data_IF_980869826956
#
_entry.id   IF_980869826956
#
_cell.length_a   1.000
_cell.length_b   1.000
_cell.length_c   1.000
_cell.angle_alpha   90.00
_cell.angle_beta   90.00
_cell.angle_gamma   90.00
#
_symmetry.space_group_name_H-M   'P 1'
#
loop_
_entity.id
_entity.type
_entity.pdbx_description
1 polymer ?
#
# COMPACT_ATOMS: atom_id res chain seq x y z
N UNK A 1 -28.07 -69.63 21.39
CA UNK A 1 -27.03 -69.48 21.34
C UNK A 1 -25.96 -69.24 19.84
N UNK A 2 -25.44 -68.24 19.50
CA UNK A 2 -25.02 -66.84 19.98
C UNK A 2 -24.93 -65.52 19.36
N UNK A 3 -25.32 -64.45 19.47
CA UNK A 3 -25.49 -63.26 19.54
C UNK A 3 -23.88 -62.51 18.88
N UNK A 4 -23.43 -62.50 17.66
CA UNK A 4 -22.45 -61.76 17.20
C UNK A 4 -22.19 -60.19 17.32
N UNK A 5 -22.17 -59.47 17.98
CA UNK A 5 -21.88 -58.21 18.48
C UNK A 5 -20.64 -57.97 17.17
N UNK A 6 -21.28 -57.28 16.15
CA UNK A 6 -19.90 -56.36 15.35
C UNK A 6 -20.28 -54.74 15.80
N UNK A 7 -18.80 -54.73 16.75
CA UNK A 7 -19.04 -53.35 17.03
C UNK A 7 -17.94 -53.19 15.89
N UNK A 8 -18.45 -52.08 14.85
CA UNK A 8 -18.11 -50.84 14.15
C UNK A 8 -17.26 -49.83 14.69
N UNK A 9 -16.14 -50.34 14.92
CA UNK A 9 -14.83 -49.19 15.48
C UNK A 9 -14.76 -48.05 14.34
N UNK A 10 -15.35 -46.88 14.50
CA UNK A 10 -14.87 -45.69 13.77
C UNK A 10 -13.75 -45.26 14.04
N UNK A 11 -12.62 -45.56 13.46
CA UNK A 11 -11.69 -44.96 13.04
C UNK A 11 -11.65 -43.68 11.87
N UNK A 12 -12.48 -42.37 12.28
CA UNK A 12 -12.65 -41.12 11.49
C UNK A 12 -11.04 -40.66 12.06
N UNK A 13 -10.44 -40.79 11.13
CA UNK A 13 -8.70 -40.14 11.25
C UNK A 13 -8.48 -38.74 10.21
N UNK A 14 -8.94 -37.86 10.76
CA UNK A 14 -9.11 -36.13 10.84
C UNK A 14 -7.47 -35.66 10.74
N UNK A 15 -7.21 -36.14 9.64
CA UNK A 15 -5.89 -35.74 9.30
C UNK A 15 -5.76 -33.89 9.32
N UNK A 16 -5.90 -33.33 10.62
CA UNK A 16 -5.62 -32.16 10.59
C UNK A 16 -4.25 -31.29 9.95
N UNK A 17 -4.66 -31.07 8.31
CA UNK A 17 -2.86 -30.71 7.82
C UNK A 17 -3.26 -29.10 8.33
N UNK A 18 -2.40 -29.07 9.24
CA UNK A 18 -1.75 -27.95 9.59
C UNK A 18 -1.19 -27.31 8.64
N UNK A 19 -1.73 -26.49 7.72
CA UNK A 19 -1.59 -25.46 6.95
C UNK A 19 -0.41 -24.37 8.07
N UNK A 20 0.81 -24.61 8.05
CA UNK A 20 1.70 -23.97 8.61
C UNK A 20 1.40 -22.66 8.13
N UNK A 21 0.69 -21.80 8.51
CA UNK A 21 0.63 -20.38 7.90
C UNK A 21 1.95 -19.95 8.15
N UNK A 22 2.82 -20.15 6.83
CA UNK A 22 3.60 -19.17 6.74
C UNK A 22 3.89 -17.65 7.05
N UNK A 23 4.16 -17.45 8.06
CA UNK A 23 4.32 -16.02 8.93
C UNK A 23 5.23 -15.38 7.52
N UNK A 24 4.96 -14.27 6.69
CA UNK A 24 5.20 -13.51 5.83
C UNK A 24 6.67 -13.04 6.98
N UNK A 25 7.85 -12.94 6.22
CA UNK A 25 8.72 -12.49 7.28
C UNK A 25 9.02 -10.71 6.31
N UNK A 26 8.35 -10.54 4.97
CA UNK A 26 8.38 -9.04 5.08
C UNK A 26 6.95 -8.43 4.93
N UNK A 27 6.75 -7.29 5.22
CA UNK A 27 6.15 -6.27 5.38
C UNK A 27 5.21 -6.59 3.92
N UNK A 28 3.71 -6.80 4.03
CA UNK A 28 2.82 -6.19 2.72
C UNK A 28 2.30 -5.07 3.21
N UNK A 29 2.26 -5.00 1.77
CA UNK A 29 1.55 -3.25 1.29
C UNK A 29 0.18 -2.95 1.82
N UNK A 30 -0.05 -1.79 2.66
CA UNK A 30 -1.33 -1.41 3.01
C UNK A 30 -2.29 -1.19 1.69
N UNK A 31 -3.55 -1.81 2.44
CA UNK A 31 -4.74 -1.68 1.25
C UNK A 31 -5.02 -0.77 0.57
N UNK A 32 -5.66 -0.18 -0.18
CA UNK A 32 -5.90 1.17 -0.92
C UNK A 32 -7.26 1.24 0.27
N UNK A 33 -7.51 2.58 0.05
CA UNK A 33 -8.70 3.54 0.77
C UNK A 33 -9.07 4.83 -0.65
N UNK A 34 -10.26 4.43 -0.75
CA UNK A 34 -11.21 5.37 -1.70
C UNK A 34 -12.38 5.71 -0.20
N UNK A 35 -11.97 6.31 0.64
CA UNK A 35 -13.10 6.52 1.73
C UNK A 35 -12.45 7.43 2.98
N UNK A 36 -12.54 8.75 2.77
CA UNK A 36 -11.94 9.48 4.28
C UNK A 36 -13.18 10.31 4.61
N UNK A 37 -12.67 10.60 6.29
CA UNK A 37 -13.27 11.16 6.98
C UNK A 37 -13.62 12.38 6.55
N UNK A 38 -14.66 13.38 6.59
CA UNK A 38 -14.93 14.79 6.71
C UNK A 38 -14.82 15.51 7.94
N UNK A 39 -14.67 14.91 9.03
CA UNK A 39 -15.00 15.06 10.67
C UNK A 39 -13.85 14.90 11.15
N UNK A 40 -12.95 14.51 10.53
CA UNK A 40 -11.22 14.55 11.23
C UNK A 40 -10.19 14.99 11.05
N UNK A 41 -9.57 15.92 11.52
CA UNK A 41 -8.61 16.36 11.36
C UNK A 41 -7.43 15.56 10.32
N UNK A 42 -7.09 16.88 9.14
CA UNK A 42 -5.79 16.01 8.10
C UNK A 42 -4.64 16.33 8.13
N UNK A 43 -3.67 16.47 7.49
CA UNK A 43 -2.67 17.32 7.93
C UNK A 43 -2.29 17.64 5.93
N UNK A 44 -2.01 18.66 5.52
CA UNK A 44 -1.28 18.85 4.42
C UNK A 44 0.41 19.39 4.35
N UNK A 45 0.85 19.20 3.44
CA UNK A 45 2.14 20.10 3.56
C UNK A 45 2.17 20.55 2.36
N UNK A 46 2.27 21.95 1.62
CA UNK A 46 2.67 22.57 0.43
C UNK A 46 3.48 22.71 0.15
N UNK A 47 4.06 22.60 -1.31
CA UNK A 47 5.73 22.70 -1.81
C UNK A 47 5.90 23.37 -1.16
N UNK A 48 5.82 24.61 -0.66
CA UNK A 48 6.65 26.15 -0.39
C UNK A 48 6.75 25.72 0.61
N UNK A 49 6.34 24.72 1.56
CA UNK A 49 6.55 24.47 3.20
C UNK A 49 5.73 24.59 4.41
N UNK A 50 4.56 25.38 3.49
CA UNK A 50 2.95 25.51 4.04
C UNK A 50 2.50 24.18 4.29
N UNK A 51 2.05 24.34 6.18
CA UNK A 51 1.07 23.27 6.69
C UNK A 51 -0.24 23.92 7.22
N UNK A 52 -1.15 22.53 6.60
CA UNK A 52 -2.26 22.96 6.54
C UNK A 52 -3.00 21.73 7.98
N UNK A 53 -3.59 22.12 8.54
CA UNK A 53 -4.88 20.85 9.61
C UNK A 53 -5.76 21.58 9.04
N UNK A 54 -6.75 20.38 8.72
CA UNK A 54 -8.05 20.75 8.36
C UNK A 54 -9.01 19.34 8.35
N UNK A 55 -9.97 19.81 7.91
CA UNK A 55 -11.27 18.60 8.22
C UNK A 55 -11.39 18.65 6.34
N UNK A 56 -11.33 17.67 5.37
CA UNK A 56 -11.65 17.42 4.44
C UNK A 56 -12.72 17.36 3.92
N UNK A 57 -13.05 18.45 2.80
CA UNK A 57 -14.16 18.64 2.13
C UNK A 57 -14.51 17.89 1.02
N UNK A 58 -13.75 17.45 0.43
CA UNK A 58 -13.70 16.87 -0.90
C UNK A 58 -13.13 16.19 -1.20
N UNK A 59 -12.72 15.40 -2.34
CA UNK A 59 -11.60 14.85 -2.67
C UNK A 59 -11.64 14.15 -4.48
N UNK A 60 -11.85 15.04 -5.12
CA UNK A 60 -11.97 15.09 -6.45
C UNK A 60 -11.00 14.41 -7.63
N UNK A 61 -11.81 13.49 -7.80
CA UNK A 61 -11.08 12.46 -8.60
C UNK A 61 -11.68 11.93 -9.94
N UNK A 62 -10.59 11.57 -10.93
CA UNK A 62 -10.86 11.35 -12.28
C UNK A 62 -10.01 9.81 -12.81
N UNK A 63 -11.06 8.96 -12.44
CA UNK A 63 -10.65 7.44 -12.95
C UNK A 63 -9.67 6.91 -11.78
N UNK A 64 -10.25 6.94 -10.68
CA UNK A 64 -10.68 6.94 -9.40
C UNK A 64 -8.55 7.46 -8.66
N UNK A 65 -7.96 8.26 -9.72
CA UNK A 65 -6.71 8.95 -8.95
C UNK A 65 -7.76 10.52 -8.51
N UNK A 66 -6.51 10.93 -7.80
CA UNK A 66 -7.42 12.60 -6.83
C UNK A 66 -6.20 13.24 -7.62
N UNK A 67 -6.97 14.40 -8.08
CA UNK A 67 -6.50 15.81 -9.25
C UNK A 67 -6.89 16.47 -8.02
N UNK A 68 -7.82 17.08 -6.56
CA UNK A 68 -8.05 17.91 -6.38
C UNK A 68 -8.05 17.71 -4.34
N UNK A 69 -7.89 18.38 -3.79
CA UNK A 69 -8.29 17.96 -2.63
C UNK A 69 -8.59 19.54 -2.02
N UNK A 70 -9.96 18.83 -1.77
CA UNK A 70 -10.75 20.10 -1.31
C UNK A 70 -10.63 20.66 0.45
N UNK A 71 -9.99 21.06 1.28
CA UNK A 71 -9.79 21.25 2.73
C UNK A 71 -10.56 22.60 3.28
N UNK A 72 -11.21 22.18 4.46
CA UNK A 72 -11.45 23.43 5.47
C UNK A 72 -10.66 23.66 6.22
N UNK A 73 -9.58 24.46 6.50
CA UNK A 73 -8.59 24.64 7.49
C UNK A 73 -8.91 25.16 9.04
N UNK A 74 -8.54 24.37 9.99
CA UNK A 74 -9.40 24.90 11.50
C UNK A 74 -9.09 26.01 11.68
N UNK A 75 -10.42 26.28 12.85
CA UNK A 75 -10.74 28.00 12.41
C UNK A 75 -10.87 28.91 11.45
N UNK A 76 -11.03 27.97 10.26
CA UNK A 76 -11.85 29.25 8.95
C UNK A 76 -12.78 28.80 8.40
N UNK A 77 -13.31 29.82 7.89
CA UNK A 77 -14.74 29.97 7.77
C UNK A 77 -14.90 29.38 6.23
N UNK A 78 -13.91 29.37 5.79
CA UNK A 78 -14.01 28.92 4.15
C UNK A 78 -13.41 28.02 3.87
N UNK A 79 -13.26 26.95 2.57
CA UNK A 79 -12.60 26.11 2.13
C UNK A 79 -11.33 26.73 1.22
N UNK A 80 -10.39 25.60 0.69
CA UNK A 80 -9.37 25.64 0.12
C UNK A 80 -9.61 24.37 -1.07
N UNK A 81 -9.17 24.61 -2.15
CA UNK A 81 -8.58 23.60 -3.28
C UNK A 81 -7.54 23.56 -2.90
N UNK A 82 -6.72 22.32 -3.24
CA UNK A 82 -5.01 22.57 -3.55
C UNK A 82 -4.78 21.22 -4.24
N UNK A 83 -4.66 21.88 -5.64
CA UNK A 83 -4.15 21.10 -6.82
C UNK A 83 -2.72 19.99 -6.59
N UNK A 84 -2.58 19.12 -7.33
CA UNK A 84 -1.40 18.42 -6.96
C UNK A 84 0.08 18.79 -7.43
N UNK A 85 -0.20 19.88 -8.08
CA UNK A 85 1.25 20.65 -8.53
C UNK A 85 1.77 21.60 -7.21
N UNK A 86 0.96 21.75 -6.53
CA UNK A 86 0.82 22.72 -5.09
C UNK A 86 1.34 21.64 -3.81
N UNK A 87 0.97 20.51 -3.84
CA UNK A 87 0.66 19.36 -2.84
C UNK A 87 2.03 18.56 -2.67
N UNK A 88 2.89 18.89 -1.29
CA UNK A 88 3.75 17.91 -1.42
C UNK A 88 3.48 16.35 -0.81
N UNK A 89 2.88 16.33 0.76
CA UNK A 89 1.88 15.62 0.91
C UNK A 89 1.14 15.80 1.76
N UNK A 90 0.01 14.84 2.09
CA UNK A 90 -1.13 14.93 2.97
C UNK A 90 -1.10 13.83 4.23
N UNK A 91 -1.75 13.77 4.77
CA UNK A 91 -2.14 12.55 5.65
C UNK A 91 -3.55 12.57 5.91
N UNK A 92 -4.43 12.06 5.20
CA UNK A 92 -6.03 11.84 5.38
C UNK A 92 -6.50 10.54 6.56
N UNK A 93 -7.45 10.40 6.99
CA UNK A 93 -7.98 9.88 8.13
C UNK A 93 -8.91 9.29 7.16
N UNK A 94 -8.74 8.08 7.03
CA UNK A 94 -9.81 7.31 6.42
C UNK A 94 -11.11 6.84 7.24
N UNK A 95 -12.11 6.77 6.85
CA UNK A 95 -13.56 6.64 7.23
C UNK A 95 -13.75 5.30 7.95
N UNK A 96 -12.95 4.23 7.42
CA UNK A 96 -12.73 3.08 8.37
C UNK A 96 -11.48 2.40 8.78
N UNK A 97 -11.28 3.82 10.31
CA UNK A 97 -10.43 3.63 10.82
C UNK A 97 -10.36 2.33 11.65
N UNK A 98 -11.48 1.67 11.51
CA UNK A 98 -11.45 -0.21 12.39
C UNK A 98 -10.17 -0.85 11.41
N UNK A 99 -10.41 -0.57 10.37
CA UNK A 99 -9.78 -1.62 9.07
C UNK A 99 -7.83 -1.12 9.66
N UNK A 100 -7.80 0.36 9.55
CA UNK A 100 -6.43 0.66 9.85
C UNK A 100 -5.81 -0.01 11.37
N UNK A 101 -6.89 -0.68 11.98
CA UNK A 101 -6.27 -0.71 13.49
C UNK A 101 -5.98 -2.39 13.01
N UNK A 102 -6.71 -3.04 12.46
CA UNK A 102 -6.54 -4.69 12.07
C UNK A 102 -5.28 -4.55 11.13
N UNK A 103 -5.23 -3.87 10.38
CA UNK A 103 -4.07 -3.46 9.31
C UNK A 103 -2.83 -3.75 10.23
N UNK A 104 -3.00 -2.05 11.33
CA UNK A 104 -1.47 -2.18 12.44
C UNK A 104 -1.14 -3.33 13.06
N UNK A 105 -2.54 -4.22 13.76
CA UNK A 105 -2.04 -5.67 14.17
C UNK A 105 -1.51 -6.19 13.43
N UNK A 106 -1.59 -6.79 12.20
CA UNK A 106 -0.82 -7.54 10.69
C UNK A 106 0.67 -7.59 10.75
N UNK A 107 0.53 -5.99 10.30
CA UNK A 107 2.10 -5.25 10.20
C UNK A 107 2.63 -4.91 10.93
N UNK A 108 2.09 -5.09 12.11
CA UNK A 108 3.01 -4.36 13.62
C UNK A 108 4.00 -5.16 13.68
N UNK A 109 3.66 -6.95 13.71
CA UNK A 109 4.92 -7.64 13.60
C UNK A 109 6.54 -7.22 12.45
N UNK A 110 6.56 -6.73 11.79
CA UNK A 110 7.68 -6.09 10.90
C UNK A 110 8.06 -4.44 10.96
N UNK A 111 8.13 -4.03 12.19
CA UNK A 111 8.52 -2.69 12.09
C UNK A 111 9.68 -2.83 12.30
N UNK A 112 10.26 -2.31 11.40
CA UNK A 112 11.83 -1.34 11.62
C UNK A 112 11.82 -1.12 10.35
N UNK A 113 12.19 0.38 10.19
CA UNK A 113 12.70 0.75 8.50
C UNK A 113 12.11 1.58 7.41
N UNK A 114 11.19 2.35 8.29
CA UNK A 114 11.11 3.87 7.34
C UNK A 114 12.29 4.80 7.22
N UNK A 115 13.02 4.74 6.81
CA UNK A 115 14.34 5.80 6.15
C UNK A 115 13.92 7.31 6.00
N UNK A 116 12.91 7.48 5.22
CA UNK A 116 12.73 8.59 4.29
C UNK A 116 11.27 9.34 4.99
N UNK A 117 11.14 10.77 4.46
CA UNK A 117 9.93 11.60 4.42
C UNK A 117 8.93 11.43 5.07
N UNK A 118 8.30 10.31 5.32
CA UNK A 118 6.78 9.59 6.12
C UNK A 118 7.01 10.06 7.53
N UNK A 119 5.97 10.64 7.97
CA UNK A 119 5.93 10.80 9.53
C UNK A 119 4.96 9.37 10.28
N UNK A 120 6.12 8.82 10.68
CA UNK A 120 5.71 7.72 11.24
C UNK A 120 4.98 7.58 12.08
N UNK A 121 4.55 8.48 13.33
CA UNK A 121 3.72 8.47 14.42
C UNK A 121 2.11 9.11 13.65
N UNK A 122 1.85 9.21 12.79
CA UNK A 122 0.70 9.78 11.78
C UNK A 122 0.35 8.19 11.04
N UNK A 123 1.12 7.70 10.71
CA UNK A 123 0.87 6.32 9.85
C UNK A 123 0.31 5.76 11.29
N UNK A 124 1.10 5.68 12.50
CA UNK A 124 1.31 4.26 13.24
C UNK A 124 -0.61 4.57 14.30
N UNK A 125 -1.17 6.13 13.52
CA UNK A 125 -2.10 6.41 14.52
C UNK A 125 -3.17 6.11 12.97
N UNK A 126 -2.98 5.70 12.00
CA UNK A 126 -3.91 5.28 11.59
C UNK A 126 -4.50 6.32 9.81
N UNK A 127 -3.51 7.89 9.87
CA UNK A 127 -3.14 8.52 8.85
C UNK A 127 -2.83 7.63 7.49
N UNK A 128 -3.59 7.68 6.43
CA UNK A 128 -2.91 6.98 5.27
C UNK A 128 -2.01 8.45 4.61
N UNK A 129 -0.91 8.05 4.34
CA UNK A 129 -0.34 8.95 3.31
C UNK A 129 -0.43 9.07 1.78
N UNK A 130 -0.31 10.31 1.40
CA UNK A 130 -0.19 10.73 0.02
C UNK A 130 0.70 11.68 -0.39
N UNK A 131 1.17 11.24 -1.13
CA UNK A 131 2.05 12.49 -2.12
C UNK A 131 1.55 12.69 -3.67
N UNK A 132 2.26 14.39 -3.77
CA UNK A 132 1.77 14.05 -5.59
C UNK A 132 3.35 13.53 -6.03
N UNK A 133 2.79 13.41 -7.40
CA UNK A 133 3.82 12.76 -8.35
C UNK A 133 3.66 13.10 -10.13
N UNK A 134 4.33 13.63 -10.52
CA UNK A 134 4.54 13.17 -12.30
C UNK A 134 4.48 12.06 -12.68
N UNK A 135 3.26 12.03 -13.53
CA UNK A 135 2.85 10.19 -13.78
C UNK A 135 2.27 10.69 -15.30
N UNK A 136 2.44 9.44 -16.15
CA UNK A 136 2.00 9.14 -17.57
C UNK A 136 0.43 8.88 -17.59
N UNK A 137 -0.66 9.54 -17.54
CA UNK A 137 -1.82 9.42 -17.50
C UNK A 137 -1.99 9.32 -19.01
N UNK A 138 -2.37 8.15 -19.63
CA UNK A 138 -3.01 8.08 -21.08
C UNK A 138 -1.18 8.35 -21.67
N UNK A 139 -1.77 9.19 -22.81
CA UNK A 139 -1.03 9.92 -23.87
C UNK A 139 -0.39 11.40 -23.45
N UNK A 140 -0.25 11.62 -21.66
CA UNK A 140 -0.26 13.04 -21.41
C UNK A 140 0.91 12.65 -19.72
N UNK A 141 1.21 13.47 -19.51
CA UNK A 141 1.67 13.84 -18.28
C UNK A 141 1.19 14.73 -17.67
N UNK A 142 0.88 14.23 -15.94
CA UNK A 142 0.22 15.26 -15.29
C UNK A 142 0.44 14.88 -13.97
N UNK A 143 1.09 16.00 -13.18
CA UNK A 143 0.51 15.44 -11.80
C UNK A 143 -0.57 15.18 -11.01
N UNK A 144 -0.34 13.79 -10.28
CA UNK A 144 -1.76 13.25 -9.41
C UNK A 144 -1.22 12.97 -8.72
N UNK A 145 -2.35 12.97 -6.98
CA UNK A 145 -2.11 12.55 -5.83
C UNK A 145 -2.68 11.63 -5.71
N UNK A 146 -1.78 10.39 -5.24
CA UNK A 146 -1.23 8.70 -5.16
C UNK A 146 -1.06 8.38 -3.25
N UNK A 147 -1.55 7.56 -3.26
CA UNK A 147 -1.57 6.85 -1.97
C UNK A 147 -0.54 6.23 -1.75
N UNK A 148 0.59 6.16 -0.77
CA UNK A 148 1.84 5.24 -0.36
C UNK A 148 1.32 4.08 0.25
N UNK A 149 1.64 3.07 -0.30
CA UNK A 149 1.02 1.55 0.06
C UNK A 149 2.29 0.56 0.68
N UNK A 150 3.54 1.49 0.65
CA UNK A 150 4.74 1.10 1.79
C UNK A 150 5.04 1.82 3.00
N UNK A 151 4.43 2.58 3.30
CA UNK A 151 4.62 3.41 3.76
C UNK A 151 5.90 3.28 5.35
N UNK A 152 5.12 2.51 6.17
CA UNK A 152 6.16 1.46 6.99
C UNK A 152 7.60 0.61 6.44
N UNK A 153 7.65 0.78 5.06
CA UNK A 153 9.20 0.19 4.37
C UNK A 153 9.53 1.00 3.48
N UNK A 154 9.38 2.19 3.36
CA UNK A 154 9.33 3.45 2.37
C UNK A 154 10.66 3.74 1.99
N UNK A 155 11.13 3.67 1.00
CA UNK A 155 12.71 4.03 0.83
C UNK A 155 12.96 4.83 -0.43
N UNK A 156 14.28 4.70 -0.99
CA UNK A 156 14.43 5.03 -2.74
C UNK A 156 12.90 4.62 -3.46
N UNK A 157 12.34 3.51 -3.48
CA UNK A 157 10.79 2.94 -4.08
C UNK A 157 9.97 2.85 -2.73
N UNK A 158 9.08 4.13 -4.16
CA UNK A 158 8.05 4.18 -3.39
C UNK A 158 7.28 3.33 -4.59
N UNK A 159 5.80 2.77 -3.65
CA UNK A 159 4.38 1.74 -3.73
C UNK A 159 3.66 2.53 -4.23
N UNK A 160 3.04 3.14 -5.48
CA UNK A 160 1.67 3.62 -4.95
C UNK A 160 0.46 2.65 -5.61
N UNK A 161 -0.69 3.16 -4.80
CA UNK A 161 -1.68 3.19 -5.23
C UNK A 161 -2.41 3.07 -6.72
N UNK A 162 -2.82 2.13 -7.89
CA UNK A 162 -3.57 2.27 -9.13
C UNK A 162 -4.95 2.00 -9.37
N UNK A 163 -5.89 3.15 -8.70
CA UNK A 163 -7.15 3.11 -8.68
C UNK A 163 -8.11 2.14 -9.72
N UNK A 164 -7.25 1.82 -10.89
CA UNK A 164 -7.29 1.07 -12.01
C UNK A 164 -7.28 -0.39 -12.28
N UNK A 165 -6.26 -0.46 -11.66
CA UNK A 165 -6.25 -1.80 -11.53
C UNK A 165 -7.20 -3.06 -11.15
N UNK A 166 -7.35 -3.62 -12.18
CA UNK A 166 -8.30 -4.87 -11.87
C UNK A 166 -7.57 -5.43 -10.76
N UNK A 167 -8.35 -5.81 -10.50
CA UNK A 167 -8.09 -7.17 -8.99
C UNK A 167 -8.62 -8.17 -9.68
N UNK A 168 -7.75 -9.53 -9.63
CA UNK A 168 -8.25 -10.59 -9.85
C UNK A 168 -9.31 -11.08 -8.53
N UNK A 169 -10.57 -11.85 -8.51
CA UNK A 169 -11.08 -11.93 -7.65
C UNK A 169 -10.39 -12.76 -6.36
N UNK A 170 -10.04 -12.03 -5.42
CA UNK A 170 -9.06 -11.99 -4.44
C UNK A 170 -10.16 -12.82 -3.17
N UNK A 171 -10.08 -14.12 -2.83
CA UNK A 171 -10.28 -14.55 -1.65
C UNK A 171 -9.60 -14.02 -0.48
N UNK A 172 -10.29 -13.04 0.06
CA UNK A 172 -9.25 -12.21 1.55
C UNK A 172 -9.60 -13.14 2.81
N UNK A 173 -8.16 -13.56 3.08
CA UNK A 173 -7.67 -13.51 4.65
C UNK A 173 -8.51 -12.68 5.33
N UNK A 174 -9.62 -13.07 6.12
CA UNK A 174 -10.32 -13.09 7.80
C UNK A 174 -11.58 -11.83 6.60
N UNK A 175 -11.69 -11.96 5.59
CA UNK A 175 -12.78 -10.82 4.29
C UNK A 175 -12.40 -9.20 4.40
N UNK A 176 -10.61 -9.33 4.29
CA UNK A 176 -10.20 -7.96 3.64
C UNK A 176 -9.27 -8.23 2.20
N UNK A 177 -9.41 -7.57 1.76
CA UNK A 177 -8.72 -8.17 0.36
C UNK A 177 -7.26 -6.85 0.62
N UNK A 178 -6.73 -7.19 0.96
CA UNK A 178 -4.97 -6.75 1.24
C UNK A 178 -4.69 -6.23 -0.16
N UNK A 179 -4.18 -5.24 -0.69
CA UNK A 179 -3.52 -4.67 -1.10
C UNK A 179 -1.88 -5.30 -0.97
N UNK A 180 -1.61 -6.20 -1.92
CA UNK A 180 -0.44 -7.16 -1.87
C UNK A 180 -0.53 -8.17 -2.72
N UNK A 181 -0.06 -7.99 -4.06
CA UNK A 181 0.65 -8.92 -5.02
C UNK A 181 -1.16 -9.52 -5.69
N UNK A 182 -1.80 -9.24 -5.76
CA UNK A 182 -3.11 -9.67 -6.63
C UNK A 182 -3.58 -8.36 -7.44
N UNK A 183 -3.35 -6.93 -7.20
CA UNK A 183 -3.33 -5.76 -7.86
C UNK A 183 -2.32 -6.48 -9.37
N UNK A 184 -3.31 -5.91 -10.31
CA UNK A 184 -2.84 -6.01 -11.76
C UNK A 184 -1.31 -5.01 -12.00
N UNK A 185 -1.53 -3.89 -11.45
CA UNK A 185 -0.82 -2.99 -11.63
C UNK A 185 -0.43 -2.29 -10.17
N UNK A 186 0.87 -0.93 -10.28
CA UNK A 186 1.17 -0.16 -9.10
C UNK A 186 1.71 0.93 -9.89
N UNK A 187 1.52 2.10 -9.33
CA UNK A 187 2.64 3.06 -9.92
C UNK A 187 3.63 2.87 -8.64
N UNK A 188 4.79 3.05 -9.68
CA UNK A 188 6.37 3.36 -8.65
C UNK A 188 6.84 4.15 -9.05
N UNK A 189 7.48 4.85 -8.21
CA UNK A 189 8.48 5.95 -8.19
C UNK A 189 9.78 5.30 -7.50
N UNK A 190 11.04 5.27 -8.35
CA UNK A 190 12.17 5.14 -7.70
C UNK A 190 13.23 6.58 -8.01
N UNK A 191 13.77 6.70 -6.93
CA UNK A 191 14.49 8.20 -6.35
C UNK A 191 13.51 9.08 -6.81
N UNK A 192 14.35 10.00 -7.39
CA UNK A 192 13.54 11.19 -7.73
C UNK A 192 12.53 11.28 -9.21
N UNK A 193 12.56 10.61 -10.19
CA UNK A 193 11.98 9.87 -11.30
C UNK A 193 10.68 10.25 -10.42
N UNK A 194 10.07 10.61 -12.15
CA UNK A 194 8.29 10.48 -12.14
C UNK A 194 7.91 9.09 -11.90
N UNK A 195 6.62 9.01 -11.10
CA UNK A 195 6.29 7.23 -11.37
C UNK A 195 5.76 6.97 -12.33
N UNK A 196 6.04 5.67 -12.90
CA UNK A 196 5.61 5.03 -13.81
C UNK A 196 4.71 3.97 -12.91
N UNK A 197 3.86 3.26 -14.47
CA UNK A 197 2.61 2.23 -13.89
C UNK A 197 3.92 1.03 -14.17
N UNK A 198 4.01 0.39 -13.20
CA UNK A 198 4.20 -1.18 -13.23
C UNK A 198 2.79 -2.11 -13.57
N UNK A 199 3.15 -2.89 -14.85
CA UNK A 199 2.10 -4.07 -14.45
C UNK A 199 2.68 -5.13 -14.72
N UNK A 200 2.11 -6.29 -14.14
CA UNK A 200 2.09 -7.80 -13.55
C UNK A 200 2.82 -8.80 -14.78
N UNK A 201 1.79 -7.99 -16.11
CA UNK A 201 2.65 -8.91 -17.76
C UNK A 201 4.11 -7.95 -17.98
N UNK A 202 4.43 -6.95 -17.45
CA UNK A 202 5.62 -6.42 -17.79
C UNK A 202 7.05 -6.70 -16.73
N UNK A 203 6.31 -7.58 -15.68
CA UNK A 203 6.71 -7.33 -14.67
C UNK A 203 8.39 -8.25 -14.94
N UNK A 204 8.35 -9.15 -15.34
CA UNK A 204 10.04 -9.70 -15.85
C UNK A 204 11.02 -8.64 -16.79
N UNK A 205 9.85 -7.80 -17.39
CA UNK A 205 11.16 -7.31 -18.15
C UNK A 205 11.71 -5.66 -17.42
N UNK A 206 10.67 -5.50 -16.38
CA UNK A 206 10.95 -4.36 -15.25
C UNK A 206 11.53 -4.30 -14.00
N UNK A 207 12.14 -5.84 -14.15
CA UNK A 207 12.45 -6.31 -12.93
C UNK A 207 13.93 -5.88 -12.77
N UNK A 208 14.54 -6.12 -13.83
CA UNK A 208 15.88 -5.31 -13.40
C UNK A 208 16.34 -4.23 -13.60
N UNK A 209 14.82 -3.82 -14.33
CA UNK A 209 15.49 -1.76 -14.33
C UNK A 209 15.32 -1.22 -12.61
N UNK A 210 14.12 -2.02 -12.45
CA UNK A 210 13.72 -2.08 -10.62
C UNK A 210 14.93 -1.86 -9.49
N UNK A 211 15.11 -3.29 -9.81
CA UNK A 211 16.22 -4.27 -8.73
C UNK A 211 17.52 -4.50 -9.11
N UNK A 212 17.84 -4.42 -10.44
CA UNK A 212 18.93 -4.85 -10.87
C UNK A 212 20.60 -4.83 -10.13
N UNK A 213 20.36 -3.60 -9.92
CA UNK A 213 21.41 -2.26 -9.29
C UNK A 213 21.40 -3.09 -7.67
N UNK A 214 20.68 -3.76 -7.20
CA UNK A 214 20.94 -3.98 -5.83
C UNK A 214 21.12 -5.62 -5.63
N UNK A 215 22.19 -6.19 -5.08
CA UNK A 215 22.82 -7.12 -5.11
C UNK A 215 21.84 -7.99 -4.01
N UNK A 216 21.55 -7.41 -2.86
CA UNK A 216 20.61 -7.78 -1.65
C UNK A 216 19.17 -8.50 -2.37
N UNK A 217 18.93 -7.98 -3.21
CA UNK A 217 17.06 -8.08 -4.30
C UNK A 217 17.52 -9.09 -4.96
N UNK A 218 18.52 -9.52 -5.79
CA UNK A 218 19.28 -10.46 -6.40
C UNK A 218 19.37 -12.02 -5.74
N UNK A 219 20.21 -11.69 -4.54
CA UNK A 219 20.43 -12.81 -3.98
C UNK A 219 19.23 -13.42 -3.26
N UNK A 220 18.31 -12.53 -3.03
CA UNK A 220 16.67 -13.01 -2.52
C UNK A 220 15.60 -13.95 -3.15
N UNK A 221 16.14 -14.02 -4.76
CA UNK A 221 15.18 -14.94 -5.62
C UNK A 221 15.92 -16.07 -5.73
N UNK A 222 14.88 -17.02 -5.68
CA UNK A 222 14.90 -18.28 -6.24
C UNK A 222 14.38 -18.99 -7.56
N UNK A 223 15.28 -19.14 -8.27
CA UNK A 223 14.72 -19.10 -9.16
C UNK A 223 14.40 -17.62 -9.91
N UNK A 224 12.90 -17.71 -10.88
CA UNK A 224 12.21 -16.14 -11.48
C UNK A 224 11.89 -15.17 -10.28
N UNK A 225 11.97 -14.01 -10.41
CA UNK A 225 11.36 -12.95 -9.78
C UNK A 225 9.67 -13.14 -10.00
N UNK A 226 9.25 -13.32 -8.97
CA UNK A 226 7.90 -13.55 -8.51
C UNK A 226 6.71 -12.20 -8.64
N UNK A 227 5.80 -11.90 -9.49
CA UNK A 227 5.10 -10.57 -8.91
C UNK A 227 4.18 -10.49 -7.45
N UNK A 228 4.20 -11.67 -6.93
CA UNK A 228 3.53 -12.06 -5.95
C UNK A 228 4.54 -11.65 -4.50
N UNK A 229 6.32 -11.48 -4.74
CA UNK A 229 6.84 -11.21 -4.12
C UNK A 229 7.13 -9.92 -4.33
N UNK A 230 6.81 -8.70 -4.87
CA UNK A 230 6.87 -7.71 -5.05
C UNK A 230 7.12 -7.20 -3.99
N UNK A 231 6.20 -6.89 -2.97
CA UNK A 231 7.17 -6.33 -1.57
C UNK A 231 7.63 -6.75 -0.68
N UNK A 232 8.00 -8.15 -0.93
CA UNK A 232 9.37 -8.35 -0.51
C UNK A 232 10.30 -8.03 -1.45
N UNK A 233 10.55 -7.60 -2.46
CA UNK A 233 11.60 -7.19 -3.17
C UNK A 233 11.54 -5.63 -3.00
N UNK A 234 10.85 -4.85 -2.53
CA UNK A 234 10.62 -3.59 -2.61
C UNK A 234 11.48 -3.07 -0.81
N UNK A 235 11.02 -3.84 -0.14
CA UNK A 235 11.23 -4.12 1.59
C UNK A 235 12.73 -3.84 1.62
N UNK A 236 13.64 -4.80 0.52
CA UNK A 236 14.87 -5.84 0.92
C UNK A 236 15.38 -4.23 0.03
N UNK A 237 14.99 -3.93 -1.17
CA UNK A 237 15.90 -2.88 -1.43
C UNK A 237 15.56 -1.79 -0.75
N UNK A 238 14.72 -1.05 -0.11
CA UNK A 238 14.87 -0.16 0.48
C UNK A 238 15.38 -0.50 1.99
N UNK A 239 15.08 -1.18 2.36
CA UNK A 239 16.59 -1.83 3.82
C UNK A 239 18.10 -1.58 3.52
N UNK A 240 18.10 -2.96 2.05
CA UNK A 240 19.71 -3.06 2.24
C UNK A 240 20.29 -2.48 1.05
N UNK A 241 20.00 -1.69 0.20
CA UNK A 241 20.06 -0.52 -0.66
C UNK A 241 19.59 0.53 -0.99
N UNK A 242 19.07 1.11 0.09
CA UNK A 242 18.59 2.39 0.36
C UNK A 242 20.05 3.77 1.01
N UNK A 243 21.52 3.07 0.84
CA UNK A 243 22.45 4.35 1.09
C UNK A 243 22.50 5.49 0.44
#
# INVERSE_FOLDING_TARGET
MKKSTSILFLFLIIATATVAQKKEKYPAFIPSFNSFSHKKISYVTLKDGTKIEGEIDDLDRKKGLIEEIEIKPTGAKKKMTIDPVQLQDAYLTPSALSKMATINSELGRIQKVSKYDVNKDLVDKGYVYFESSLTQIKKKEDYVILQLLNPTFTGRIRVFDDPMAQESASVGFGGLTLAGGDSKSYYIKKDDQKAYKLKRADFKEDFPKLFGDCPAVLKSIEGEAKWLDLNKYVYIYNDSCSK
#
